data_IF_889121066121
#
_entry.id   IF_889121066121
#
_cell.length_a   1.000
_cell.length_b   1.000
_cell.length_c   1.000
_cell.angle_alpha   90.00
_cell.angle_beta   90.00
_cell.angle_gamma   90.00
#
_symmetry.space_group_name_H-M   'P 1'
#
loop_
_entity.id
_entity.type
_entity.pdbx_description
1 polymer ?
#
# COMPACT_ATOMS: atom_id res chain seq x y z
N UNK A 1 -22.68 -9.46 1.76
CA UNK A 1 -22.99 -7.82 1.11
C UNK A 1 -24.54 -8.00 0.34
N UNK A 2 -25.49 -8.66 -0.22
CA UNK A 2 -26.60 -8.33 -0.86
C UNK A 2 -27.57 -8.23 0.05
N UNK A 3 -26.98 -9.26 1.74
CA UNK A 3 -28.20 -9.17 2.76
C UNK A 3 -28.16 -7.78 3.54
N UNK A 4 -26.94 -7.24 3.84
CA UNK A 4 -26.71 -5.71 4.37
C UNK A 4 -27.61 -5.12 3.42
N UNK A 5 -27.91 -4.63 2.08
CA UNK A 5 -28.45 -3.74 1.23
C UNK A 5 -30.12 -4.32 1.07
N UNK A 6 -30.44 -5.45 1.35
CA UNK A 6 -31.65 -5.73 1.62
C UNK A 6 -32.52 -5.46 3.03
N UNK A 7 -31.61 -5.83 3.94
CA UNK A 7 -31.93 -5.60 5.45
C UNK A 7 -32.16 -3.83 5.72
N UNK A 8 -31.06 -2.77 5.29
CA UNK A 8 -31.11 -1.46 5.87
C UNK A 8 -32.50 -1.12 5.44
N UNK A 9 -32.35 -0.04 6.00
CA UNK A 9 -33.84 0.79 6.21
C UNK A 9 -33.34 1.56 4.89
N UNK A 10 -34.90 2.46 4.43
CA UNK A 10 -34.91 3.16 3.73
C UNK A 10 -33.41 4.27 3.39
N UNK A 11 -33.36 5.07 4.39
CA UNK A 11 -32.51 5.95 4.44
C UNK A 11 -30.81 5.87 4.34
N UNK A 12 -30.44 4.38 4.90
CA UNK A 12 -29.61 3.71 4.92
C UNK A 12 -28.98 3.62 3.28
N UNK A 13 -29.63 3.02 2.66
CA UNK A 13 -29.48 2.28 1.52
C UNK A 13 -28.97 3.03 0.11
N UNK A 14 -28.80 4.72 0.18
CA UNK A 14 -28.43 5.49 -0.40
C UNK A 14 -26.56 5.34 0.22
N UNK A 15 -26.14 5.55 1.21
CA UNK A 15 -25.12 5.42 2.10
C UNK A 15 -24.46 4.52 2.22
N UNK A 16 -25.09 3.11 1.58
CA UNK A 16 -24.46 1.76 1.93
C UNK A 16 -23.76 1.28 0.27
N UNK A 17 -24.76 2.36 -1.09
CA UNK A 17 -24.48 1.65 -2.41
C UNK A 17 -23.48 2.75 -2.20
N UNK A 18 -23.19 4.21 -1.66
CA UNK A 18 -22.07 4.80 -1.83
C UNK A 18 -20.51 3.90 -1.07
N UNK A 19 -20.71 3.76 0.06
CA UNK A 19 -19.96 2.89 0.26
C UNK A 19 -19.39 2.05 -0.47
N UNK A 20 -20.08 1.18 -1.23
CA UNK A 20 -19.63 -0.20 -2.05
C UNK A 20 -18.76 0.55 -3.16
N UNK A 21 -19.70 1.45 -4.01
CA UNK A 21 -18.83 2.03 -4.89
C UNK A 21 -17.56 2.82 -4.69
N UNK A 22 -17.26 3.38 -3.73
CA UNK A 22 -16.05 3.74 -3.44
C UNK A 22 -15.22 2.82 -2.75
N UNK A 23 -15.43 1.94 -2.03
CA UNK A 23 -14.75 0.45 -1.55
C UNK A 23 -14.04 0.08 -3.23
N UNK A 24 -15.16 -0.43 -4.19
CA UNK A 24 -15.33 -1.11 -6.00
C UNK A 24 -14.26 -0.18 -6.16
N UNK A 25 -14.07 1.01 -6.44
CA UNK A 25 -13.42 2.05 -7.11
C UNK A 25 -11.90 2.39 -6.69
N UNK A 26 -11.62 1.81 -5.52
CA UNK A 26 -10.64 2.41 -5.03
C UNK A 26 -10.38 4.06 -4.87
N UNK A 27 -11.45 4.33 -4.03
CA UNK A 27 -11.29 5.72 -4.08
C UNK A 27 -10.61 6.50 -2.56
N UNK A 28 -9.88 7.52 -2.89
CA UNK A 28 -9.62 8.56 -1.78
C UNK A 28 -10.36 9.27 -1.24
N UNK A 29 -10.95 9.01 -0.02
CA UNK A 29 -12.04 9.59 0.48
C UNK A 29 -11.74 9.77 2.20
N UNK A 30 -11.79 10.83 3.14
CA UNK A 30 -11.93 10.66 4.44
C UNK A 30 -12.53 11.81 4.89
N UNK A 31 -13.47 11.90 5.37
CA UNK A 31 -14.52 13.16 5.83
C UNK A 31 -15.83 13.19 6.70
N UNK A 32 -16.29 14.36 7.21
CA UNK A 32 -17.48 14.01 7.71
C UNK A 32 -18.37 14.98 6.30
N UNK A 33 -19.36 14.03 5.53
CA UNK A 33 -20.60 14.34 4.45
C UNK A 33 -21.65 14.31 5.39
N UNK A 34 -22.05 15.77 5.62
CA UNK A 34 -23.95 15.70 5.78
C UNK A 34 -24.51 15.82 4.56
N UNK A 35 -25.69 14.99 4.82
CA UNK A 35 -26.49 15.09 4.08
C UNK A 35 -27.60 15.97 4.47
N UNK A 36 -28.47 16.59 3.63
CA UNK A 36 -29.31 17.97 3.92
C UNK A 36 -30.33 17.91 4.89
N UNK A 37 -29.90 17.34 6.19
CA UNK A 37 -30.96 16.91 7.32
C UNK A 37 -29.98 16.46 8.59
N UNK A 38 -30.23 15.99 9.89
CA UNK A 38 -29.83 15.95 10.74
C UNK A 38 -28.86 14.36 10.67
N UNK A 39 -29.03 14.01 9.80
CA UNK A 39 -28.57 12.68 8.92
C UNK A 39 -26.94 12.92 9.36
N UNK A 40 -25.88 12.12 9.53
CA UNK A 40 -24.44 12.02 9.40
C UNK A 40 -23.84 11.29 8.82
N UNK A 41 -22.77 11.00 7.88
CA UNK A 41 -21.84 10.12 7.17
C UNK A 41 -20.31 10.30 7.52
N UNK A 42 -19.51 10.14 8.44
CA UNK A 42 -18.31 10.07 8.47
C UNK A 42 -17.99 8.76 7.82
N UNK A 43 -16.95 8.69 6.68
CA UNK A 43 -16.68 8.00 6.10
C UNK A 43 -15.18 8.17 5.88
N UNK A 44 -14.65 6.80 5.48
CA UNK A 44 -12.76 6.45 5.45
C UNK A 44 -12.96 5.68 4.32
N UNK A 45 -12.34 5.84 3.16
CA UNK A 45 -11.94 5.24 1.89
C UNK A 45 -10.39 5.45 1.87
N UNK A 46 -9.05 4.65 1.84
CA UNK A 46 -8.21 4.56 1.41
C UNK A 46 -7.63 3.28 1.09
N UNK A 47 -6.85 3.31 -0.30
CA UNK A 47 -6.05 2.19 -0.62
C UNK A 47 -4.76 2.28 -0.21
N UNK A 48 -4.50 1.34 -0.20
CA UNK A 48 -3.01 0.38 0.36
C UNK A 48 -2.48 -0.50 -0.84
N UNK A 49 -1.31 -0.84 -0.14
CA UNK A 49 -0.21 -1.98 -0.63
C UNK A 49 0.09 -2.49 0.20
N UNK A 50 -0.09 -4.06 -0.17
CA UNK A 50 1.04 -4.48 0.84
C UNK A 50 1.74 -5.58 0.50
N UNK A 51 3.31 -5.84 0.96
CA UNK A 51 4.38 -6.63 0.57
C UNK A 51 4.45 -7.76 1.26
N UNK A 52 4.16 -8.93 0.49
CA UNK A 52 4.72 -10.39 1.38
C UNK A 52 5.70 -10.27 0.59
N UNK A 53 6.51 -11.37 1.77
CA UNK A 53 7.74 -12.05 1.27
C UNK A 53 7.40 -13.63 1.74
N UNK A 54 8.21 -14.19 0.37
CA UNK A 54 8.19 -15.19 0.28
C UNK A 54 6.35 -16.17 0.65
N UNK A 55 5.32 -15.83 -0.01
CA UNK A 55 4.58 -16.51 -0.39
C UNK A 55 3.74 -16.96 -1.15
N UNK A 56 3.29 -18.04 -1.75
CA UNK A 56 2.43 -18.47 -3.00
C UNK A 56 1.64 -17.49 -3.29
N UNK A 57 1.77 -17.30 -4.35
CA UNK A 57 1.12 -15.87 -5.34
C UNK A 57 -0.80 -16.41 -4.96
N UNK A 58 -1.15 -15.21 -4.47
CA UNK A 58 -2.67 -15.08 -4.20
C UNK A 58 -3.32 -14.18 -4.81
N UNK A 59 -4.55 -13.90 -5.33
CA UNK A 59 -5.12 -13.75 -5.97
C UNK A 59 -6.44 -13.13 -5.89
N UNK A 60 -6.57 -11.93 -5.74
CA UNK A 60 -8.06 -11.49 -5.16
C UNK A 60 -9.41 -12.33 -6.62
N UNK A 61 -10.14 -13.31 -5.55
CA UNK A 61 -11.31 -13.68 -6.87
C UNK A 61 -12.06 -12.86 -6.81
N UNK A 62 -12.36 -11.17 -6.61
CA UNK A 62 -12.84 -10.10 -7.19
C UNK A 62 -12.56 -10.06 -8.44
N UNK A 63 -13.73 -10.12 -9.70
CA UNK A 63 -13.59 -9.78 -10.83
C UNK A 63 -14.55 -8.52 -11.84
N UNK A 64 -13.82 -7.65 -12.21
CA UNK A 64 -14.11 -7.13 -13.22
C UNK A 64 -15.01 -7.69 -14.51
N UNK A 65 -16.02 -6.52 -14.73
CA UNK A 65 -17.02 -7.03 -16.02
C UNK A 65 -16.19 -7.44 -17.19
N UNK A 66 -14.81 -7.33 -17.18
CA UNK A 66 -14.19 -7.72 -18.44
C UNK A 66 -12.93 -8.52 -17.52
N UNK A 67 -13.39 -9.09 -16.76
CA UNK A 67 -12.88 -10.67 -16.23
C UNK A 67 -11.10 -10.40 -15.55
N UNK A 68 -11.04 -9.36 -16.01
CA UNK A 68 -9.80 -8.93 -14.83
C UNK A 68 -9.99 -8.70 -12.72
N UNK A 69 -9.54 -9.07 -12.37
CA UNK A 69 -8.98 -8.79 -10.67
C UNK A 69 -10.02 -7.99 -10.70
N UNK A 70 -10.46 -7.40 -9.62
CA UNK A 70 -10.67 -6.12 -8.94
C UNK A 70 -9.40 -5.71 -8.28
N UNK A 71 -8.59 -6.22 -7.60
CA UNK A 71 -6.93 -5.80 -6.80
C UNK A 71 -6.28 -6.63 -7.77
N UNK A 72 -4.65 -5.63 -8.10
CA UNK A 72 -3.66 -6.24 -8.77
C UNK A 72 -2.82 -6.82 -8.12
N UNK A 73 -2.11 -7.81 -8.46
CA UNK A 73 -1.07 -8.35 -7.43
C UNK A 73 -0.35 -8.36 -8.63
N UNK A 74 1.48 -7.95 -8.00
CA UNK A 74 2.28 -7.60 -9.08
C UNK A 74 3.42 -8.46 -8.21
N UNK A 75 3.66 -9.12 -9.15
CA UNK A 75 5.13 -9.59 -9.33
C UNK A 75 6.48 -9.48 -8.52
N UNK A 76 7.36 -8.99 -7.61
CA UNK A 76 8.44 -8.76 -7.86
C UNK A 76 9.97 -9.39 -7.61
N UNK A 77 9.87 -10.23 -8.51
CA UNK A 77 10.41 -11.05 -8.99
C UNK A 77 11.74 -10.56 -9.74
N UNK A 78 11.43 -9.26 -10.42
CA UNK A 78 12.69 -8.40 -10.46
C UNK A 78 13.33 -7.92 -9.77
N UNK A 79 13.04 -7.70 -8.98
CA UNK A 79 13.94 -6.89 -7.66
C UNK A 79 14.76 -8.26 -6.76
N UNK A 80 14.03 -9.37 -7.22
CA UNK A 80 15.13 -10.71 -6.68
C UNK A 80 16.45 -11.14 -7.51
N UNK A 81 17.58 -10.64 -6.68
CA UNK A 81 18.30 -10.77 -7.35
C UNK A 81 18.44 -12.60 -7.84
N UNK A 82 18.72 -13.00 -8.98
CA UNK A 82 18.69 -14.34 -8.94
C UNK A 82 20.53 -15.16 -8.70
N UNK A 83 20.58 -16.19 -8.21
CA UNK A 83 22.34 -16.45 -7.94
C UNK A 83 22.07 -16.39 -9.61
N UNK A 84 23.19 -16.47 -10.39
CA UNK A 84 23.64 -16.97 -11.50
C UNK A 84 24.42 -17.98 -11.17
N UNK A 85 24.18 -19.33 -11.49
CA UNK A 85 24.87 -20.46 -10.50
C UNK A 85 23.76 -21.74 -10.08
N UNK A 86 22.38 -21.24 -9.83
CA UNK A 86 21.31 -22.20 -9.24
C UNK A 86 20.56 -22.56 -10.50
N UNK A 87 20.93 -23.10 -11.58
CA UNK A 87 20.35 -23.50 -12.83
C UNK A 87 20.06 -25.12 -12.47
N UNK A 88 20.66 -25.58 -11.71
CA UNK A 88 21.68 -27.49 -10.93
C UNK A 88 20.90 -28.21 -9.79
N UNK A 89 20.15 -27.26 -9.33
CA UNK A 89 19.05 -27.95 -8.10
C UNK A 89 17.24 -28.02 -8.35
N UNK A 90 16.61 -28.97 -8.70
CA UNK A 90 15.83 -28.50 -8.73
C UNK A 90 14.58 -28.03 -7.54
N UNK A 91 14.97 -27.27 -6.84
CA UNK A 91 14.06 -27.14 -5.80
C UNK A 91 13.38 -25.94 -6.51
N UNK A 92 12.11 -26.26 -6.16
CA UNK A 92 10.98 -25.17 -6.48
C UNK A 92 11.73 -23.52 -6.36
N UNK A 93 10.95 -22.93 -6.36
CA UNK A 93 11.97 -21.57 -6.28
C UNK A 93 10.75 -20.81 -5.00
N UNK A 94 11.56 -20.95 -4.10
CA UNK A 94 10.83 -20.87 -2.87
C UNK A 94 11.22 -19.59 -2.55
N UNK A 95 9.92 -18.65 -2.67
CA UNK A 95 10.17 -17.34 -1.93
C UNK A 95 9.82 -16.17 -3.17
N UNK A 96 8.96 -16.06 -3.84
CA UNK A 96 9.04 -14.53 -4.59
C UNK A 96 8.22 -14.08 -3.64
N UNK A 97 8.31 -12.40 -3.55
CA UNK A 97 8.39 -11.54 -2.96
C UNK A 97 6.74 -10.47 -3.99
N UNK A 98 5.70 -10.25 -3.47
CA UNK A 98 4.23 -9.80 -3.95
C UNK A 98 3.92 -8.85 -3.67
N UNK A 99 3.24 -7.51 -4.49
CA UNK A 99 2.69 -6.63 -3.43
C UNK A 99 1.05 -6.92 -4.08
N UNK A 100 0.64 -6.43 -3.20
CA UNK A 100 -1.14 -6.86 -3.11
C UNK A 100 -1.55 -5.25 -2.86
N UNK A 101 -2.30 -4.74 -4.18
CA UNK A 101 -3.37 -3.84 -4.23
C UNK A 101 -4.45 -4.34 -2.88
N UNK A 102 -4.66 -3.26 -2.31
CA UNK A 102 -6.03 -3.36 -1.21
C UNK A 102 -6.20 -1.89 -0.92
N UNK A 103 -7.60 -2.15 -0.19
CA UNK A 103 -8.90 -1.05 0.15
C UNK A 103 -9.35 -1.32 1.20
N UNK A 104 -9.37 -0.47 2.15
CA UNK A 104 -9.91 -0.44 3.57
C UNK A 104 -11.02 0.84 3.11
N UNK A 105 -12.33 0.72 3.46
CA UNK A 105 -13.29 1.59 3.36
C UNK A 105 -14.31 1.17 4.77
N UNK A 106 -14.00 2.16 5.16
CA UNK A 106 -15.73 2.56 6.33
C UNK A 106 -16.39 3.05 6.55
N UNK A 107 -17.49 3.37 7.13
CA UNK A 107 -18.43 4.65 7.54
C UNK A 107 -18.84 4.35 8.95
N UNK A 108 -19.19 5.66 9.71
CA UNK A 108 -20.08 5.74 10.63
C UNK A 108 -21.27 6.63 10.53
N UNK A 109 -22.49 5.97 10.24
CA UNK A 109 -23.69 6.73 10.16
C UNK A 109 -24.31 6.56 10.75
N UNK A 110 -25.71 7.18 11.01
CA UNK A 110 -27.21 7.45 11.99
C UNK A 110 -27.61 8.81 11.70
N UNK A 111 -28.94 8.63 12.38
CA UNK A 111 -29.99 9.63 12.33
C UNK A 111 -29.53 10.79 13.54
N UNK A 112 -28.70 10.22 14.79
CA UNK A 112 -28.33 10.78 15.97
C UNK A 112 -27.20 10.42 16.42
N UNK A 113 -26.72 10.57 17.14
CA UNK A 113 -26.02 10.29 18.39
C UNK A 113 -26.20 9.08 19.17
N UNK A 114 -27.52 8.57 19.26
CA UNK A 114 -27.60 7.58 19.97
C UNK A 114 -28.25 6.73 18.97
N UNK A 115 -28.18 6.78 18.17
CA UNK A 115 -28.82 5.97 16.74
C UNK A 115 -27.86 5.62 15.69
N UNK A 116 -27.03 4.99 15.79
CA UNK A 116 -25.88 4.72 14.63
C UNK A 116 -25.47 3.63 14.29
N UNK A 117 -24.68 3.35 12.93
CA UNK A 117 -24.21 2.24 12.33
C UNK A 117 -22.81 2.07 12.06
N UNK A 118 -21.55 1.47 12.36
CA UNK A 118 -20.31 1.47 11.43
C UNK A 118 -20.88 0.04 10.47
N UNK A 119 -19.64 0.41 9.53
CA UNK A 119 -19.66 -0.59 8.73
C UNK A 119 -18.55 -0.73 7.82
N UNK A 120 -18.07 -1.62 7.86
CA UNK A 120 -16.23 -1.84 6.71
C UNK A 120 -16.19 -2.97 6.08
N UNK A 121 -15.53 -2.57 5.07
CA UNK A 121 -14.71 -3.40 3.96
C UNK A 121 -13.75 -3.27 3.79
N UNK A 122 -12.94 -3.95 4.25
CA UNK A 122 -11.56 -4.66 4.09
C UNK A 122 -11.16 -5.55 2.91
N UNK A 123 -10.37 -5.76 2.39
CA UNK A 123 -9.39 -6.63 1.65
C UNK A 123 -8.84 -7.56 2.35
N UNK A 124 -8.71 -8.50 2.66
CA UNK A 124 -7.87 -9.56 3.14
C UNK A 124 -7.75 -11.21 2.08
N UNK A 125 -7.86 -11.08 0.49
CA UNK A 125 -7.21 -11.75 0.06
C UNK A 125 -6.22 -12.22 -0.28
N UNK A 126 -5.27 -11.21 0.06
CA UNK A 126 -3.87 -11.93 0.44
C UNK A 126 -3.55 -12.48 1.69
N UNK A 127 -4.15 -12.42 2.78
CA UNK A 127 -4.22 -13.17 3.78
C UNK A 127 -3.99 -14.74 4.21
N UNK A 128 -3.38 -15.25 5.07
CA UNK A 128 -3.26 -16.79 4.85
C UNK A 128 -4.67 -17.40 6.19
N UNK A 129 -5.22 -18.20 5.13
CA UNK A 129 -6.98 -17.84 5.83
C UNK A 129 -6.68 -19.22 6.46
N UNK A 130 -5.57 -19.73 6.82
CA UNK A 130 -5.21 -20.87 7.86
C UNK A 130 -5.03 -20.00 9.02
N UNK A 131 -4.63 -18.93 9.09
CA UNK A 131 -3.66 -18.05 10.37
C UNK A 131 -5.43 -17.72 11.07
N UNK A 132 -5.76 -18.20 12.29
CA UNK A 132 -6.76 -17.76 13.08
C UNK A 132 -6.49 -16.47 13.59
N UNK A 133 -5.44 -16.08 13.64
CA UNK A 133 -4.78 -14.86 14.81
C UNK A 133 -4.96 -13.68 13.92
N UNK A 134 -4.91 -14.13 12.93
CA UNK A 134 -5.09 -12.58 11.86
C UNK A 134 -6.16 -11.85 11.51
N UNK A 135 -5.45 -10.51 12.47
CA UNK A 135 -6.47 -9.89 12.58
C UNK A 135 -7.75 -9.53 11.42
N UNK A 136 -7.44 -9.80 10.40
CA UNK A 136 -7.92 -9.63 9.09
C UNK A 136 -9.16 -10.82 8.46
N UNK A 137 -9.06 -11.89 9.34
CA UNK A 137 -9.91 -13.08 9.42
C UNK A 137 -11.23 -13.03 10.55
N UNK A 138 -12.15 -13.46 9.83
CA UNK A 138 -13.25 -13.67 10.59
C UNK A 138 -12.62 -14.66 11.84
N UNK A 139 -12.29 -15.59 11.65
CA UNK A 139 -12.35 -16.42 13.03
C UNK A 139 -10.97 -16.00 14.18
N UNK A 140 -10.39 -14.39 13.74
CA UNK A 140 -10.01 -14.15 14.90
C UNK A 140 -11.33 -12.83 16.25
N UNK A 141 -12.07 -12.91 15.64
CA UNK A 141 -13.10 -12.15 16.29
C UNK A 141 -14.27 -13.15 16.56
N UNK A 142 -14.36 -14.34 16.41
CA UNK A 142 -15.28 -15.55 16.97
C UNK A 142 -14.79 -16.54 17.69
N UNK A 143 -15.69 -16.31 18.75
CA UNK A 143 -15.23 -16.27 19.98
C UNK A 143 -14.61 -18.20 20.65
N UNK A 144 -13.38 -17.70 21.33
CA UNK A 144 -13.57 -18.74 22.48
C UNK A 144 -14.30 -18.15 23.97
N UNK A 145 -14.95 -19.00 24.32
CA UNK A 145 -16.21 -18.38 25.74
C UNK A 145 -14.77 -17.32 26.92
N UNK A 146 -13.43 -17.48 26.63
CA UNK A 146 -12.50 -17.12 27.55
C UNK A 146 -12.00 -15.87 27.06
N UNK A 147 -12.71 -15.37 26.11
CA UNK A 147 -11.97 -14.01 25.98
C UNK A 147 -12.90 -13.03 25.76
N UNK A 148 -12.56 -11.58 25.78
CA UNK A 148 -13.79 -10.43 25.60
C UNK A 148 -13.98 -10.16 24.07
N UNK A 149 -15.11 -9.93 23.19
CA UNK A 149 -15.27 -9.92 22.20
C UNK A 149 -14.14 -8.70 21.80
N UNK A 150 -13.79 -9.03 20.10
CA UNK A 150 -13.04 -7.83 19.97
C UNK A 150 -14.02 -7.30 18.92
N UNK A 151 -13.47 -5.67 18.82
CA UNK A 151 -13.93 -4.47 17.70
C UNK A 151 -13.15 -4.75 16.14
N UNK A 152 -14.50 -5.73 15.30
CA UNK A 152 -13.94 -6.01 14.20
C UNK A 152 -12.81 -4.73 13.22
N UNK A 153 -13.91 -3.44 13.52
CA UNK A 153 -13.61 -2.33 12.62
C UNK A 153 -11.94 -1.90 13.28
N UNK A 154 -11.56 -2.10 14.54
CA UNK A 154 -10.03 -1.46 15.41
C UNK A 154 -9.37 -2.09 15.04
N UNK A 155 -9.56 -3.63 14.34
CA UNK A 155 -8.41 -4.38 13.93
C UNK A 155 -8.30 -5.38 15.19
N UNK A 156 -8.93 -5.51 16.09
CA UNK A 156 -8.99 -6.13 17.25
C UNK A 156 -7.90 -5.85 17.98
N UNK A 157 -8.35 -4.09 18.27
CA UNK A 157 -6.92 -3.33 19.21
C UNK A 157 -7.77 -2.75 20.29
N UNK A 158 -9.42 -2.74 20.26
CA UNK A 158 -10.37 -2.54 21.06
C UNK A 158 -11.03 -3.61 21.44
N UNK A 159 -11.47 -3.64 22.98
CA UNK A 159 -13.01 -4.98 22.99
C UNK A 159 -14.06 -3.93 22.94
N UNK A 160 -14.83 -4.79 22.25
CA UNK A 160 -16.30 -4.68 22.41
C UNK A 160 -17.12 -3.65 23.78
N UNK A 161 -16.85 -3.87 24.78
CA UNK A 161 -17.05 -3.78 26.09
C UNK A 161 -16.46 -1.85 26.17
N UNK A 162 -14.97 -2.12 25.55
CA UNK A 162 -14.26 -0.50 25.90
C UNK A 162 -14.81 0.03 24.47
N UNK A 163 -15.47 -0.09 23.63
CA UNK A 163 -16.00 0.17 22.37
C UNK A 163 -17.18 1.28 22.68
N UNK A 164 -17.72 1.83 24.01
CA UNK A 164 -18.51 2.84 24.61
C UNK A 164 -18.47 4.06 24.51
N UNK A 165 -17.95 4.63 23.21
CA UNK A 165 -17.73 5.60 22.87
C UNK A 165 -19.18 5.74 22.74
N UNK A 166 -20.24 6.70 23.42
CA UNK A 166 -21.14 7.35 23.35
C UNK A 166 -21.68 8.20 22.17
N UNK A 167 -20.38 8.89 21.69
CA UNK A 167 -20.09 9.79 20.52
C UNK A 167 -19.63 8.96 19.25
N UNK A 168 -20.70 9.09 18.29
CA UNK A 168 -20.32 8.33 17.07
C UNK A 168 -18.67 8.99 16.28
N UNK A 169 -18.42 9.99 16.45
CA UNK A 169 -17.43 11.35 15.95
C UNK A 169 -16.56 11.07 17.10
N UNK A 170 -16.34 10.19 18.33
CA UNK A 170 -15.06 9.67 18.82
C UNK A 170 -15.13 8.17 18.46
N UNK A 171 -16.24 6.89 18.19
CA UNK A 171 -15.34 6.07 17.60
C UNK A 171 -15.24 5.99 16.33
N UNK A 172 -15.65 7.12 15.36
CA UNK A 172 -15.23 7.10 14.01
C UNK A 172 -13.59 7.16 14.16
N UNK A 173 -12.95 8.21 14.74
CA UNK A 173 -11.77 9.09 15.47
C UNK A 173 -10.66 7.76 15.82
N UNK A 174 -11.28 7.09 16.87
CA UNK A 174 -10.51 5.81 17.38
C UNK A 174 -10.79 4.93 16.27
N UNK A 175 -11.43 4.33 15.61
CA UNK A 175 -11.35 3.75 14.16
C UNK A 175 -10.19 4.03 13.37
N UNK A 176 -10.23 5.07 12.80
CA UNK A 176 -9.49 5.90 11.82
C UNK A 176 -7.92 5.90 12.48
N UNK A 177 -7.83 6.48 13.79
CA UNK A 177 -6.83 5.97 14.39
C UNK A 177 -5.75 4.98 14.42
N UNK A 178 -6.95 3.31 15.02
CA UNK A 178 -5.98 2.25 14.84
C UNK A 178 -5.59 2.09 13.02
N UNK A 179 -6.65 2.52 12.44
CA UNK A 179 -6.69 2.15 10.70
C UNK A 179 -5.20 2.99 9.66
N UNK A 180 -5.32 3.96 10.40
CA UNK A 180 -4.03 4.68 9.99
C UNK A 180 -2.74 4.18 10.75
N UNK A 181 -2.56 4.30 11.60
CA UNK A 181 -0.95 3.24 12.15
C UNK A 181 -1.05 2.47 11.73
N UNK A 182 -2.18 1.05 10.94
CA UNK A 182 -1.73 0.10 10.56
C UNK A 182 -1.42 0.28 9.32
N UNK A 183 -1.86 1.15 8.37
CA UNK A 183 -1.27 2.36 7.06
C UNK A 183 -0.05 2.54 7.22
N UNK A 184 1.12 3.34 8.14
CA UNK A 184 1.51 3.88 8.79
C UNK A 184 2.89 2.63 8.42
N UNK A 185 2.33 0.98 9.26
CA UNK A 185 3.14 0.05 9.14
C UNK A 185 2.89 -0.53 8.19
N UNK A 186 1.97 -1.04 7.00
CA UNK A 186 2.27 -1.66 5.75
C UNK A 186 3.18 -0.84 5.19
N UNK A 187 3.16 0.68 4.83
CA UNK A 187 3.95 1.44 4.44
C UNK A 187 5.26 1.77 4.75
N UNK A 188 5.74 1.68 5.98
CA UNK A 188 6.90 1.40 6.72
C UNK A 188 7.27 0.01 6.02
N UNK A 189 7.00 -1.20 6.38
CA UNK A 189 7.35 -2.45 5.28
C UNK A 189 7.58 -2.65 3.95
N UNK A 190 6.69 -1.72 3.03
CA UNK A 190 7.13 -1.03 1.54
C UNK A 190 8.36 -0.85 1.39
N UNK A 191 8.59 0.42 2.56
CA UNK A 191 9.72 0.99 2.32
C UNK A 191 10.97 0.41 2.84
N UNK A 192 11.21 -0.34 3.92
CA UNK A 192 12.23 -1.29 4.23
C UNK A 192 12.70 -2.17 3.06
N UNK A 193 11.73 -2.98 2.70
CA UNK A 193 11.90 -4.20 1.68
C UNK A 193 12.84 -3.51 0.47
N UNK A 194 12.03 -2.43 -0.35
CA UNK A 194 12.11 -1.49 -1.45
C UNK A 194 13.72 -1.04 -1.44
N UNK A 195 13.23 -0.37 -0.45
CA UNK A 195 15.30 0.47 -0.91
C UNK A 195 16.24 -0.69 -0.41
N UNK A 196 15.95 -1.56 1.19
CA UNK A 196 16.79 -3.16 0.75
C UNK A 196 17.28 -3.20 -1.10
N UNK A 197 16.06 -3.95 -1.33
CA UNK A 197 16.38 -4.45 -2.48
C UNK A 197 17.10 -3.21 -3.89
N UNK A 198 16.11 -2.13 -3.89
CA UNK A 198 16.87 -1.38 -5.08
C UNK A 198 18.61 -1.33 -4.34
N UNK A 199 18.67 -0.85 -2.83
CA UNK A 199 20.31 -0.67 -2.67
C UNK A 199 21.14 -1.80 -3.16
N UNK A 200 20.22 -3.17 -2.89
CA UNK A 200 21.22 -4.69 -2.89
C UNK A 200 21.84 -4.23 -4.89
N UNK A 201 20.69 -4.28 -5.13
CA UNK A 201 20.92 -3.90 -6.87
C UNK A 201 22.03 -2.49 -7.24
N UNK A 202 22.15 -1.41 -6.91
CA UNK A 202 22.68 -0.32 -7.22
C UNK A 202 24.22 -0.44 -6.25
N UNK A 203 24.30 -1.34 -5.58
CA UNK A 203 25.78 -1.46 -4.50
C UNK A 203 26.34 -2.34 -5.59
N UNK A 204 26.12 -3.17 -6.48
CA UNK A 204 26.80 -4.20 -7.59
C UNK A 204 27.90 -3.83 -8.16
N UNK A 205 29.18 -4.66 -8.03
CA UNK A 205 30.57 -4.01 -8.88
C UNK A 205 30.37 -4.77 -10.59
N UNK A 206 29.37 -5.47 -10.94
CA UNK A 206 28.83 -5.68 -11.75
C UNK A 206 29.04 -5.07 -13.12
N UNK A 207 28.73 -3.96 -12.77
CA UNK A 207 27.96 -2.77 -13.76
C UNK A 207 29.06 -1.47 -13.85
N UNK A 208 29.98 -1.55 -12.89
CA UNK A 208 31.20 -0.48 -12.83
C UNK A 208 32.19 -1.07 -13.30
N UNK A 209 33.19 -2.13 -13.37
CA UNK A 209 34.23 -2.94 -13.26
C UNK A 209 34.33 -3.83 -13.77
N UNK A 210 33.47 -4.38 -14.56
CA UNK A 210 33.49 -5.73 -15.59
C UNK A 210 34.47 -5.42 -16.69
N UNK A 211 34.43 -3.93 -17.84
CA UNK A 211 35.25 -3.65 -18.85
C UNK A 211 36.80 -3.79 -18.75
N UNK A 212 36.99 -4.12 -17.78
CA UNK A 212 38.83 -3.46 -17.16
C UNK A 212 39.76 -5.04 -18.52
N UNK A 213 38.85 -5.66 -18.50
CA UNK A 213 39.62 -7.02 -19.18
C UNK A 213 38.86 -7.84 -20.30
N UNK A 214 38.50 -6.53 -20.80
CA UNK A 214 37.83 -7.08 -22.43
C UNK A 214 38.78 -8.14 -23.46
N UNK A 215 38.58 -9.36 -23.34
CA UNK A 215 38.61 -10.03 -24.62
C UNK A 215 38.11 -9.74 -25.53
N UNK A 216 38.55 -10.29 -26.87
CA UNK A 216 37.32 -10.17 -27.74
C UNK A 216 36.48 -11.42 -27.99
N UNK A 217 35.54 -12.50 -26.89
CA UNK A 217 35.01 -13.32 -26.82
C UNK A 217 34.04 -12.73 -25.85
N UNK A 218 33.73 -11.60 -25.44
CA UNK A 218 32.51 -11.38 -23.85
C UNK A 218 31.77 -10.50 -24.34
N UNK A 219 31.30 -9.83 -25.78
CA UNK A 219 30.66 -8.94 -26.05
C UNK A 219 29.17 -9.12 -25.91
N UNK A 220 28.65 -10.61 -26.03
CA UNK A 220 27.37 -11.18 -25.43
C UNK A 220 27.36 -11.18 -24.20
N UNK A 221 27.87 -11.34 -23.20
CA UNK A 221 27.57 -11.46 -21.91
C UNK A 221 27.16 -9.67 -21.36
N UNK A 222 28.14 -8.89 -21.93
CA UNK A 222 27.88 -7.47 -21.72
C UNK A 222 26.54 -6.56 -22.61
N UNK A 223 26.40 -7.13 -23.61
CA UNK A 223 24.70 -6.80 -24.13
C UNK A 223 23.93 -7.23 -23.07
N UNK A 224 23.68 -8.56 -22.81
CA UNK A 224 22.64 -9.34 -21.98
C UNK A 224 22.77 -8.22 -20.31
N UNK A 225 23.82 -8.28 -19.81
CA UNK A 225 23.46 -7.31 -18.58
C UNK A 225 22.93 -5.97 -19.36
N UNK A 226 23.26 -5.38 -19.74
CA UNK A 226 23.04 -4.01 -20.22
C UNK A 226 21.02 -4.03 -20.41
N UNK A 227 20.70 -4.95 -21.32
CA UNK A 227 19.41 -5.23 -21.28
C UNK A 227 18.65 -5.39 -20.47
N UNK A 228 19.11 -6.47 -19.07
CA UNK A 228 18.69 -6.57 -17.89
C UNK A 228 18.50 -5.29 -17.03
N UNK A 229 19.66 -4.27 -17.28
CA UNK A 229 19.94 -3.30 -16.39
C UNK A 229 18.48 -2.22 -16.92
N UNK A 230 18.58 -2.38 -18.13
CA UNK A 230 17.56 -1.45 -18.55
C UNK A 230 15.83 -1.57 -18.21
N UNK A 231 15.60 -3.34 -18.61
CA UNK A 231 14.17 -3.94 -17.98
C UNK A 231 13.97 -3.52 -16.56
N UNK A 232 14.96 -3.87 -16.00
CA UNK A 232 14.91 -3.27 -14.19
C UNK A 232 14.64 -1.96 -13.91
N UNK A 233 15.49 -1.16 -14.72
CA UNK A 233 15.52 -0.13 -14.02
C UNK A 233 13.66 0.88 -15.10
N UNK A 234 13.29 -0.22 -16.39
CA UNK A 234 11.84 0.32 -16.33
C UNK A 234 10.82 -0.33 -15.76
N UNK A 235 11.12 -1.15 -15.00
CA UNK A 235 10.18 -2.63 -13.98
C UNK A 235 10.23 -1.07 -12.87
N UNK A 236 11.57 -1.08 -12.24
CA UNK A 236 11.45 -0.07 -10.77
C UNK A 236 10.71 1.31 -10.85
N UNK A 237 11.24 1.58 -11.95
CA UNK A 237 10.38 3.44 -12.09
C UNK A 237 8.65 3.26 -12.16
N UNK A 238 8.30 2.31 -12.83
CA UNK A 238 7.14 2.01 -13.19
C UNK A 238 6.15 1.74 -11.66
N UNK A 239 6.96 0.75 -10.75
CA UNK A 239 6.67 0.50 -9.26
C UNK A 239 6.52 1.76 -8.38
N UNK A 240 8.35 2.39 -8.59
CA UNK A 240 8.38 3.83 -7.55
C UNK A 240 7.26 4.60 -7.77
N UNK A 241 6.88 5.16 -9.52
CA UNK A 241 5.88 6.00 -9.70
C UNK A 241 4.56 5.80 -9.08
N UNK A 242 4.12 4.93 -9.44
CA UNK A 242 3.36 3.91 -8.80
C UNK A 242 2.86 4.22 -7.63
N UNK A 243 3.90 3.56 -6.67
CA UNK A 243 3.96 3.62 -4.99
C UNK A 243 3.87 4.78 -4.29
N UNK A 244 4.33 5.87 -5.12
CA UNK A 244 4.88 7.61 -4.73
C UNK A 244 3.29 7.96 -4.78
N UNK A 245 2.94 7.88 -5.77
CA UNK A 245 1.35 8.44 -6.31
C UNK A 245 0.01 8.03 -5.39
N UNK A 246 -0.02 6.91 -4.63
CA UNK A 246 -0.65 6.03 -4.12
C UNK A 246 -0.35 6.45 -2.70
N UNK A 247 0.59 6.96 -2.02
CA UNK A 247 1.23 7.41 -0.94
C UNK A 247 1.09 8.69 -0.84
N UNK A 248 1.54 9.60 -1.68
CA UNK A 248 0.74 11.07 -1.72
C UNK A 248 -0.55 11.37 -2.18
N UNK A 249 -1.33 10.57 -3.05
CA UNK A 249 -2.80 10.44 -2.75
C UNK A 249 -3.19 10.33 -1.25
N UNK A 250 -3.05 9.49 -0.27
CA UNK A 250 -3.15 8.92 0.76
C UNK A 250 -3.30 9.86 2.19
N UNK A 251 -1.64 10.38 1.99
CA UNK A 251 -1.36 11.94 2.73
C UNK A 251 -2.07 12.93 2.84
N UNK A 252 -2.27 13.50 1.37
CA UNK A 252 -2.87 14.44 1.48
C UNK A 252 -4.76 14.48 1.34
N UNK A 253 -4.75 13.10 1.45
CA UNK A 253 -6.20 13.21 1.60
C UNK A 253 -6.90 13.31 3.09
N UNK A 254 -5.65 12.06 4.00
CA UNK A 254 -5.61 12.18 5.53
C UNK A 254 -5.12 14.15 5.93
N UNK A 255 -4.57 14.88 4.92
CA UNK A 255 -3.72 16.08 5.94
C UNK A 255 -5.60 17.38 5.35
N UNK A 256 -5.83 16.65 4.53
CA UNK A 256 -7.44 17.60 4.15
C UNK A 256 -8.59 17.51 5.16
N UNK A 257 -8.46 15.85 5.65
CA UNK A 257 -9.59 15.87 7.08
C UNK A 257 -8.84 16.41 7.99
N UNK A 258 -7.71 16.04 8.29
CA UNK A 258 -7.42 17.12 9.45
C UNK A 258 -7.48 18.66 10.04
N UNK A 259 -6.93 19.20 8.75
CA UNK A 259 -7.47 20.68 8.58
C UNK A 259 -8.50 20.87 8.62
N UNK A 260 -9.73 20.58 7.68
CA UNK A 260 -10.49 20.82 7.32
C UNK A 260 -11.60 20.25 8.30
N UNK A 261 -11.89 18.68 8.59
CA UNK A 261 -13.09 18.39 8.82
C UNK A 261 -13.21 18.12 10.47
N UNK A 262 -11.57 17.97 10.92
CA UNK A 262 -11.69 16.94 12.70
C UNK A 262 -12.05 18.37 13.39
N UNK A 263 -11.85 19.84 13.22
CA UNK A 263 -12.53 20.95 13.78
C UNK A 263 -13.72 20.69 13.51
N UNK A 264 -14.26 20.78 12.76
CA UNK A 264 -16.18 20.64 12.49
C UNK A 264 -16.21 19.45 12.71
N UNK A 265 -15.66 18.08 13.26
CA UNK A 265 -16.37 17.04 14.11
C UNK A 265 -16.18 17.33 15.83
N UNK A 266 -15.06 18.23 16.04
CA UNK A 266 -14.93 18.21 17.16
C UNK A 266 -15.68 19.19 17.94
N UNK A 267 -16.28 20.73 17.23
CA UNK A 267 -16.99 21.31 17.23
C UNK A 267 -18.83 21.14 17.67
N UNK A 268 -19.13 20.17 17.69
CA UNK A 268 -20.28 18.84 17.92
C UNK A 268 -20.06 18.24 19.01
N UNK A 269 -19.04 18.22 19.64
CA UNK A 269 -19.14 16.88 20.62
C UNK A 269 -19.05 17.70 21.81
N UNK A 270 -19.35 16.92 23.10
CA UNK A 270 -19.38 17.04 24.34
C UNK A 270 -17.84 17.12 25.20
N UNK A 271 -17.55 17.72 26.19
CA UNK A 271 -16.12 18.42 26.49
C UNK A 271 -15.72 17.14 27.04
N UNK A 272 -15.96 16.04 27.52
CA UNK A 272 -15.34 14.76 27.65
C UNK A 272 -14.70 14.17 26.40
N UNK A 273 -15.74 13.90 25.22
CA UNK A 273 -15.78 13.60 23.87
C UNK A 273 -14.55 14.29 23.51
N UNK A 274 -14.53 15.49 23.02
CA UNK A 274 -13.16 16.16 22.65
C UNK A 274 -11.96 15.79 23.00
N UNK A 275 -11.77 15.76 24.37
CA UNK A 275 -10.49 15.75 24.85
C UNK A 275 -10.30 14.40 24.68
N UNK A 276 -11.15 12.78 24.18
CA UNK A 276 -10.68 11.85 23.74
C UNK A 276 -10.41 11.66 22.45
N UNK A 277 -11.26 12.39 21.83
CA UNK A 277 -11.25 12.54 20.28
C UNK A 277 -9.96 13.23 19.69
N UNK A 278 -9.43 14.65 20.95
CA UNK A 278 -8.21 14.94 20.66
C UNK A 278 -7.06 14.05 20.79
N UNK A 279 -6.94 13.24 21.96
CA UNK A 279 -5.69 11.92 21.85
C UNK A 279 -5.84 11.19 20.57
N UNK A 280 -7.14 10.99 20.02
CA UNK A 280 -6.43 10.08 18.39
C UNK A 280 -5.93 11.12 17.51
N UNK A 281 -6.56 12.34 17.00
CA UNK A 281 -6.26 13.33 16.60
C UNK A 281 -4.86 13.36 16.40
N UNK A 282 -4.44 13.86 17.77
CA UNK A 282 -2.79 13.86 18.03
C UNK A 282 -2.07 12.45 17.17
N UNK A 283 -2.32 11.35 17.61
CA UNK A 283 -1.80 9.98 17.18
C UNK A 283 -2.12 10.11 15.22
N UNK A 284 -3.31 10.49 15.16
CA UNK A 284 -3.27 10.01 13.63
C UNK A 284 -2.28 11.30 13.12
N UNK A 285 -2.47 12.45 13.36
CA UNK A 285 -1.73 13.69 13.12
C UNK A 285 0.34 12.90 13.12
N UNK A 286 0.39 12.48 14.02
CA UNK A 286 1.62 11.85 13.98
C UNK A 286 2.05 10.72 13.03
N UNK A 287 0.90 9.98 12.78
CA UNK A 287 1.12 8.53 11.57
C UNK A 287 1.42 9.61 10.13
N UNK A 288 0.21 10.48 10.39
CA UNK A 288 -0.05 11.20 9.08
C UNK A 288 1.74 11.60 8.84
N UNK A 289 2.49 11.78 9.61
CA UNK A 289 4.06 13.02 9.39
C UNK A 289 4.61 11.92 8.91
N UNK A 290 4.40 10.73 9.84
CA UNK A 290 5.15 9.36 9.61
C UNK A 290 5.06 9.06 8.17
N UNK A 291 3.86 8.78 7.10
CA UNK A 291 3.52 8.64 6.06
C UNK A 291 4.05 9.43 5.46
N UNK A 292 4.41 10.72 5.47
CA UNK A 292 5.06 11.67 4.76
C UNK A 292 6.52 11.87 4.60
N UNK A 293 7.39 11.49 5.68
CA UNK A 293 8.32 11.09 6.03
C UNK A 293 8.43 9.64 4.83
N UNK A 294 8.09 8.56 5.04
CA UNK A 294 8.65 7.66 3.98
C UNK A 294 8.23 8.52 1.91
N UNK A 295 7.11 9.07 2.17
CA UNK A 295 6.76 9.67 0.87
C UNK A 295 8.23 10.74 0.55
N UNK A 296 8.88 11.31 1.30
CA UNK A 296 9.91 11.74 1.06
C UNK A 296 11.40 10.64 0.71
N UNK A 297 11.38 9.47 1.52
CA UNK A 297 12.61 8.48 0.95
C UNK A 297 12.26 7.85 0.15
N UNK A 298 11.20 7.58 -0.13
CA UNK A 298 10.93 7.36 -2.31
C UNK A 298 11.11 8.20 -3.18
N UNK A 299 11.32 9.39 -2.51
CA UNK A 299 11.66 10.24 -3.90
C UNK A 299 13.22 10.67 -3.92
N UNK A 300 13.84 9.87 -2.67
CA UNK A 300 15.07 10.15 -2.93
C UNK A 300 15.60 8.53 -3.23
N UNK A 301 14.66 7.65 -3.07
CA UNK A 301 15.26 6.29 -3.44
C UNK A 301 14.53 6.26 -5.40
N UNK A 302 13.61 7.07 -5.65
CA UNK A 302 13.59 7.62 -7.07
C UNK A 302 14.93 8.65 -7.66
N UNK A 303 15.53 9.38 -6.89
CA UNK A 303 16.16 9.57 -7.54
C UNK A 303 18.06 9.18 -7.56
N UNK A 304 17.57 8.12 -6.71
CA UNK A 304 18.91 7.21 -6.94
C UNK A 304 19.29 6.54 -8.20
N UNK A 305 17.49 5.79 -8.27
CA UNK A 305 17.31 4.91 -9.33
C UNK A 305 17.56 5.95 -10.77
N UNK A 306 17.23 7.07 -10.69
CA UNK A 306 17.11 8.13 -12.21
C UNK A 306 18.97 8.37 -12.76
N UNK A 307 19.84 8.77 -11.05
CA UNK A 307 21.25 8.93 -11.78
C UNK A 307 21.82 7.71 -11.83
N UNK A 308 21.04 6.24 -11.00
CA UNK A 308 21.86 5.18 -11.97
C UNK A 308 21.47 4.84 -13.14
N UNK A 309 20.37 5.15 -13.57
CA UNK A 309 19.92 5.45 -15.18
C UNK A 309 21.08 6.16 -16.03
N UNK A 310 21.22 7.60 -15.59
CA UNK A 310 22.26 8.42 -16.54
C UNK A 310 23.13 7.64 -16.43
N UNK A 311 23.80 7.34 -15.38
CA UNK A 311 25.40 6.77 -15.15
C UNK A 311 25.34 5.35 -16.25
N UNK A 312 24.38 4.44 -16.24
CA UNK A 312 24.48 3.70 -17.89
C UNK A 312 24.55 4.03 -19.07
N UNK A 313 23.48 5.38 -19.24
CA UNK A 313 23.17 5.70 -20.36
C UNK A 313 24.61 6.51 -20.79
N UNK A 314 25.61 6.84 -19.88
CA UNK A 314 26.98 7.41 -20.75
C UNK A 314 28.12 6.45 -20.56
N UNK A 315 27.81 5.44 -20.04
CA UNK A 315 28.86 4.49 -20.59
C UNK A 315 28.37 3.73 -21.70
N UNK A 316 26.77 3.10 -21.53
CA UNK A 316 26.62 3.01 -23.39
C UNK A 316 27.83 3.66 -24.63
N UNK A 317 26.87 4.75 -24.17
CA UNK A 317 27.30 5.72 -24.90
C UNK A 317 29.24 6.24 -25.54
N UNK A 318 30.07 6.29 -24.24
CA UNK A 318 31.51 5.98 -24.54
C UNK A 318 31.94 4.56 -25.04
N UNK A 319 31.15 3.94 -24.63
CA UNK A 319 31.30 2.23 -25.25
C UNK A 319 31.07 2.35 -26.50
N UNK A 320 29.95 3.11 -27.24
CA UNK A 320 29.73 2.90 -28.74
C UNK A 320 30.81 4.01 -29.41
N UNK A 321 31.13 4.90 -29.14
CA UNK A 321 32.34 5.70 -29.45
C UNK A 321 33.69 5.05 -29.17
N UNK A 322 34.16 4.10 -28.62
CA UNK A 322 35.19 3.33 -28.48
C UNK A 322 34.73 2.57 -29.51
N UNK A 323 34.15 1.57 -29.61
CA UNK A 323 33.95 0.31 -30.89
C UNK A 323 33.79 0.90 -31.82
N UNK A 324 33.67 2.01 -32.42
CA UNK A 324 33.28 3.28 -33.79
C UNK A 324 34.67 3.50 -33.70
N UNK A 325 35.69 4.03 -33.07
CA UNK A 325 36.79 3.94 -33.44
C UNK A 325 37.96 2.78 -33.70
N UNK A 326 37.63 1.86 -32.42
CA UNK A 326 38.55 0.32 -32.96
C UNK A 326 38.14 -0.15 -34.60
N UNK A 327 36.49 0.16 -35.14
CA UNK A 327 36.58 -0.48 -36.10
C UNK A 327 37.15 0.62 -37.55
N UNK A 328 36.88 2.04 -37.05
CA UNK A 328 37.79 2.83 -37.48
C UNK A 328 39.38 2.63 -37.79
N UNK A 329 39.99 2.08 -36.79
CA UNK A 329 41.53 1.76 -37.14
C UNK A 329 41.50 0.48 -37.44
N UNK A 330 40.76 -0.46 -37.60
CA UNK A 330 40.71 -2.03 -37.97
C UNK A 330 40.68 -2.06 -39.81
N UNK A 331 39.77 -0.73 -40.22
CA UNK A 331 39.51 -0.33 -41.42
C UNK A 331 40.65 -0.09 -42.65
N UNK A 332 41.82 0.38 -41.54
CA UNK A 332 42.80 1.33 -42.28
C UNK A 332 43.85 0.37 -42.08
N UNK A 333 44.29 -0.85 -41.94
CA UNK A 333 45.61 -1.77 -42.11
C UNK A 333 44.86 -2.74 -43.62
#
# INVERSE_FOLDING_TARGET
MGILALRSSYEQKPVIKQLLFDYLDSRYSVGLKSSEGDDFVLEFHLPCVIWQKGQPRREDRGRMINGDCLRKTTDLSFLSMSKEGDQDSGKVPEETDYLYECQTSFIVTGWDTSSWTAICLADSYFEDQTDAEDPYMLPHYVKDPDVPDLDPLSIGKLTADRVAASDPREYFLLIMKNRVMRLREIWTNVDFHLGERINQYLSRPSLLLRRRNTNLGTTDGDSAVVEGSEEWLKRIRTLLNRLMKMLEASVTTLYRFLDRDFARIDALADEMSSIRMNNSFDKISASVEDLEKISERFKNLKSDVDNFASQLGTHIAVDGVRALKLQYLNVTI
#
